data_IF_685212821429
#
_entry.id   IF_685212821429
#
_cell.length_a   1.000
_cell.length_b   1.000
_cell.length_c   1.000
_cell.angle_alpha   90.00
_cell.angle_beta   90.00
_cell.angle_gamma   90.00
#
_symmetry.space_group_name_H-M   'P 1'
#
loop_
_entity.id
_entity.type
_entity.pdbx_description
1 polymer ?
#
# COMPACT_ATOMS: atom_id res chain seq x y z
N UNK A 1 -2.43 -24.24 8.97
CA UNK A 1 -2.88 -25.11 8.36
C UNK A 1 -4.51 -25.12 9.46
N UNK A 2 -5.41 -25.09 8.86
CA UNK A 2 -6.60 -24.97 9.55
C UNK A 2 -7.17 -26.77 10.01
N UNK A 3 -7.17 -26.40 11.73
CA UNK A 3 -7.57 -27.24 12.15
C UNK A 3 -9.54 -27.89 12.47
N UNK A 4 -10.02 -26.76 11.97
CA UNK A 4 -11.49 -26.48 12.06
C UNK A 4 -11.97 -25.27 12.03
N UNK A 5 -13.25 -25.24 11.39
CA UNK A 5 -13.96 -23.49 10.34
C UNK A 5 -13.10 -22.38 11.67
N UNK A 6 -12.95 -22.53 13.08
CA UNK A 6 -12.72 -21.45 13.82
C UNK A 6 -11.60 -21.60 14.72
N UNK A 7 -10.35 -22.23 14.21
CA UNK A 7 -8.96 -22.99 15.09
C UNK A 7 -7.87 -22.84 14.04
N UNK A 8 -7.11 -22.10 14.26
CA UNK A 8 -5.92 -21.55 13.22
C UNK A 8 -4.57 -22.17 14.32
N UNK A 9 -4.47 -23.19 13.57
CA UNK A 9 -2.79 -23.63 14.05
C UNK A 9 -1.86 -23.13 13.34
N UNK A 10 -0.76 -22.52 14.14
CA UNK A 10 0.34 -21.77 13.68
C UNK A 10 1.34 -22.56 14.39
N UNK A 11 2.32 -23.11 13.47
CA UNK A 11 4.04 -23.67 14.17
C UNK A 11 4.95 -22.53 14.43
N UNK A 12 4.36 -21.44 14.48
CA UNK A 12 5.38 -20.11 14.89
C UNK A 12 4.61 -18.68 14.52
N UNK A 13 4.49 -18.06 15.01
CA UNK A 13 4.24 -16.42 14.95
C UNK A 13 5.25 -15.52 15.48
N UNK A 14 5.09 -14.49 14.47
CA UNK A 14 5.80 -13.59 15.12
C UNK A 14 5.21 -12.12 15.50
N UNK A 15 5.79 -10.30 15.70
CA UNK A 15 5.18 -9.40 15.41
C UNK A 15 4.63 -8.94 14.23
N UNK A 16 5.40 -9.41 13.24
CA UNK A 16 5.31 -8.64 11.90
C UNK A 16 4.29 -9.85 11.03
N UNK A 17 3.71 -10.54 11.27
CA UNK A 17 2.34 -11.38 11.05
C UNK A 17 1.47 -10.64 11.33
N UNK A 18 0.37 -10.31 10.55
CA UNK A 18 -1.13 -9.82 10.52
C UNK A 18 -2.07 -11.00 9.76
N UNK A 19 -2.95 -11.32 10.90
CA UNK A 19 -4.03 -12.73 9.88
C UNK A 19 -5.65 -11.45 10.00
N UNK A 20 -6.56 -12.32 9.09
CA UNK A 20 -7.90 -11.63 8.82
C UNK A 20 -8.56 -12.59 8.66
N UNK A 21 -9.66 -12.28 9.66
CA UNK A 21 -10.56 -13.59 9.66
C UNK A 21 -11.91 -12.93 8.88
N UNK A 22 -12.60 -13.82 8.26
CA UNK A 22 -14.12 -13.44 7.53
C UNK A 22 -15.52 -13.74 8.49
N UNK A 23 -16.08 -13.25 9.26
CA UNK A 23 -17.44 -13.27 10.42
C UNK A 23 -18.99 -12.99 9.36
N UNK A 24 -19.15 -14.14 9.79
CA UNK A 24 -20.82 -13.66 8.90
C UNK A 24 -21.65 -13.66 10.44
N UNK A 25 -22.58 -13.04 10.62
CA UNK A 25 -23.71 -13.33 11.36
C UNK A 25 -24.82 -14.10 10.46
N UNK A 26 -25.05 -14.97 11.89
CA UNK A 26 -26.16 -16.05 11.71
C UNK A 26 -27.62 -15.28 12.16
N UNK A 27 -27.66 -14.91 13.17
CA UNK A 27 -28.82 -14.41 13.45
C UNK A 27 -29.07 -13.33 12.98
N UNK A 28 -30.43 -12.71 12.36
CA UNK A 28 -30.90 -11.59 11.69
C UNK A 28 -31.19 -10.24 12.55
N UNK A 29 -31.57 -10.47 13.82
CA UNK A 29 -31.31 -9.19 14.84
C UNK A 29 -30.65 -9.42 15.69
N UNK A 30 -29.42 -8.20 16.45
CA UNK A 30 -28.43 -8.37 17.46
C UNK A 30 -29.69 -7.32 17.89
N UNK A 31 -30.43 -7.97 19.60
CA UNK A 31 -31.03 -7.25 20.22
C UNK A 31 -29.82 -6.98 21.42
N UNK A 32 -28.76 -7.03 21.69
CA UNK A 32 -27.56 -6.04 22.39
C UNK A 32 -27.15 -4.93 21.84
N UNK A 33 -26.80 -4.15 22.59
CA UNK A 33 -26.60 -2.63 21.89
C UNK A 33 -24.82 -3.02 21.24
N UNK A 34 -24.10 -3.79 22.03
CA UNK A 34 -23.08 -4.25 21.92
C UNK A 34 -22.33 -5.33 21.31
N UNK A 35 -21.59 -5.74 20.54
CA UNK A 35 -21.17 -7.09 20.40
C UNK A 35 -19.93 -7.23 20.57
N UNK A 36 -18.95 -8.49 21.54
CA UNK A 36 -17.74 -8.46 21.38
C UNK A 36 -17.16 -9.45 20.89
N UNK A 37 -15.66 -9.42 20.30
CA UNK A 37 -15.06 -9.89 19.61
C UNK A 37 -13.93 -10.70 20.67
N UNK A 38 -13.81 -11.58 20.74
CA UNK A 38 -12.48 -12.15 21.47
C UNK A 38 -11.29 -13.29 20.63
N UNK A 39 -10.61 -13.14 20.21
CA UNK A 39 -9.16 -13.98 19.86
C UNK A 39 -7.95 -14.47 20.86
N UNK A 40 -8.46 -15.61 21.34
CA UNK A 40 -7.03 -16.04 22.08
C UNK A 40 -5.77 -16.99 21.42
N UNK A 41 -5.16 -16.39 21.67
CA UNK A 41 -3.50 -17.23 20.86
C UNK A 41 -2.78 -18.23 22.47
N UNK A 42 -3.21 -19.68 22.48
CA UNK A 42 -2.38 -20.38 23.07
C UNK A 42 -1.16 -20.55 22.56
N UNK A 43 0.36 -20.41 23.40
CA UNK A 43 1.49 -20.48 22.51
C UNK A 43 2.40 -20.47 23.42
N UNK A 44 3.66 -21.34 23.09
CA UNK A 44 5.00 -21.21 24.01
C UNK A 44 5.72 -20.22 23.69
N UNK A 45 5.93 -19.61 24.55
CA UNK A 45 6.80 -18.20 24.78
C UNK A 45 8.41 -19.08 24.66
N UNK A 46 9.07 -17.99 23.91
CA UNK A 46 10.76 -17.84 23.50
C UNK A 46 11.39 -18.15 24.77
N UNK A 47 11.07 -18.27 25.93
CA UNK A 47 11.33 -18.43 27.29
C UNK A 47 11.23 -19.58 27.77
N UNK A 48 10.54 -20.92 26.76
CA UNK A 48 10.09 -21.72 27.23
C UNK A 48 8.74 -22.50 27.93
N UNK A 49 8.00 -20.55 28.84
CA UNK A 49 6.74 -20.38 29.41
C UNK A 49 4.85 -21.00 28.53
N UNK A 50 4.56 -21.79 28.43
CA UNK A 50 2.89 -21.93 28.18
C UNK A 50 2.58 -19.96 28.56
N UNK A 51 1.92 -19.71 27.52
CA UNK A 51 1.06 -18.43 27.75
C UNK A 51 -0.35 -18.45 26.98
N UNK A 52 -1.36 -17.25 27.31
CA UNK A 52 -2.60 -16.75 26.84
C UNK A 52 -2.30 -15.25 26.53
N UNK A 53 -2.61 -15.52 25.22
CA UNK A 53 -2.90 -13.82 25.18
C UNK A 53 -4.09 -13.52 24.61
N UNK A 54 -4.83 -12.94 25.22
CA UNK A 54 -6.08 -12.84 24.70
C UNK A 54 -6.47 -10.96 24.22
N UNK A 55 -7.22 -10.70 23.27
CA UNK A 55 -7.62 -9.75 22.42
C UNK A 55 -8.56 -9.62 22.76
N UNK A 56 -9.39 -8.46 23.16
CA UNK A 56 -11.15 -8.21 23.57
C UNK A 56 -11.23 -7.19 22.55
N UNK A 57 -12.27 -6.80 21.67
CA UNK A 57 -12.89 -5.82 20.90
C UNK A 57 -14.26 -5.81 21.27
N UNK A 58 -14.97 -4.69 21.67
CA UNK A 58 -15.86 -4.29 21.29
C UNK A 58 -16.08 -3.24 20.53
N UNK A 59 -17.54 -3.66 19.64
CA UNK A 59 -18.17 -2.81 18.88
C UNK A 59 -19.74 -2.55 18.97
N UNK A 60 -20.10 -1.21 18.97
CA UNK A 60 -21.73 -0.48 19.03
C UNK A 60 -22.63 -1.18 18.10
N UNK A 61 -23.34 -1.99 18.02
CA UNK A 61 -24.37 -2.44 17.35
C UNK A 61 -25.25 -1.04 17.01
N UNK A 62 -25.34 -0.87 15.26
CA UNK A 62 -26.40 0.13 14.92
C UNK A 62 -27.29 0.00 14.12
N UNK A 63 -28.36 0.39 13.76
CA UNK A 63 -29.83 -0.10 12.85
C UNK A 63 -29.78 1.01 11.61
N UNK A 64 -28.92 2.05 11.60
CA UNK A 64 -28.67 2.89 10.61
C UNK A 64 -27.38 2.48 9.73
N UNK A 65 -27.55 2.06 8.47
CA UNK A 65 -26.59 1.69 7.09
C UNK A 65 -25.64 2.72 7.19
N UNK A 66 -25.88 4.52 7.29
CA UNK A 66 -25.49 5.18 7.01
C UNK A 66 -23.97 5.27 8.14
N UNK A 67 -24.53 5.08 9.27
CA UNK A 67 -23.72 5.15 10.59
C UNK A 67 -22.57 3.71 10.36
N UNK A 68 -23.42 2.69 9.69
CA UNK A 68 -22.28 1.43 10.02
C UNK A 68 -20.97 1.86 8.98
N UNK A 69 -21.49 2.72 7.49
CA UNK A 69 -20.68 3.32 6.91
C UNK A 69 -19.74 3.82 7.22
N UNK A 70 -19.72 5.13 8.09
CA UNK A 70 -19.06 6.47 8.96
C UNK A 70 -18.19 5.44 9.80
N UNK A 71 -18.36 4.21 10.09
CA UNK A 71 -17.12 3.63 11.38
C UNK A 71 -16.43 1.97 10.26
N UNK A 72 -16.93 2.51 8.65
CA UNK A 72 -15.78 1.64 7.91
C UNK A 72 -14.40 1.94 8.13
N UNK A 73 -13.47 0.93 8.80
CA UNK A 73 -12.40 1.23 8.29
C UNK A 73 -11.39 0.65 6.72
N UNK A 74 -10.98 1.12 6.23
CA UNK A 74 -10.66 1.23 4.79
C UNK A 74 -9.46 0.30 4.57
N UNK A 75 -8.71 0.00 6.16
CA UNK A 75 -7.52 -0.47 6.07
C UNK A 75 -7.71 -1.95 5.95
N UNK A 76 -8.52 -1.89 7.31
CA UNK A 76 -9.22 -3.26 7.67
C UNK A 76 -9.76 -4.00 6.09
N UNK A 77 -10.98 -3.09 5.35
CA UNK A 77 -11.46 -3.65 4.16
C UNK A 77 -10.24 -4.11 3.05
N UNK A 78 -9.54 -3.45 3.09
CA UNK A 78 -8.33 -3.89 1.65
C UNK A 78 -7.33 -4.65 2.46
N UNK A 79 -6.85 -4.83 3.51
CA UNK A 79 -6.80 -5.91 4.06
C UNK A 79 -7.37 -7.24 3.41
N UNK A 80 -8.62 -7.10 4.00
CA UNK A 80 -9.05 -8.55 3.82
C UNK A 80 -9.27 -8.48 2.04
N UNK A 81 -9.49 -7.66 1.12
CA UNK A 81 -9.52 -7.88 -0.33
C UNK A 81 -8.60 -8.34 -0.77
N UNK A 82 -7.08 -7.89 -0.16
CA UNK A 82 -5.96 -8.38 -0.38
C UNK A 82 -6.09 -9.98 -0.44
N UNK A 83 -6.14 -10.57 0.80
CA UNK A 83 -5.99 -11.96 1.01
C UNK A 83 -7.03 -12.85 0.03
N UNK A 84 -8.36 -12.39 0.03
CA UNK A 84 -9.35 -13.21 -0.79
C UNK A 84 -8.93 -13.10 -2.19
N UNK A 85 -8.59 -12.18 -3.17
CA UNK A 85 -7.89 -11.43 -4.64
C UNK A 85 -6.64 -12.79 -4.05
N UNK A 86 -6.11 -12.51 -3.65
CA UNK A 86 -4.84 -13.48 -3.59
C UNK A 86 -5.02 -15.29 -3.85
N UNK A 87 -5.41 -15.33 -2.95
CA UNK A 87 -6.21 -16.53 -2.60
C UNK A 87 -7.31 -16.86 -3.42
N UNK A 88 -7.64 -16.39 -4.23
CA UNK A 88 -8.95 -16.86 -5.74
C UNK A 88 -7.96 -16.83 -6.55
N UNK A 89 -6.27 -15.99 -6.70
CA UNK A 89 -5.33 -16.82 -7.97
C UNK A 89 -4.86 -18.06 -8.25
N UNK A 90 -5.08 -18.91 -6.81
CA UNK A 90 -4.40 -20.20 -6.79
C UNK A 90 -5.44 -21.20 -7.09
N UNK A 91 -6.77 -20.49 -7.14
CA UNK A 91 -7.95 -21.74 -8.03
C UNK A 91 -8.87 -20.83 -9.69
N UNK A 92 -8.65 -19.59 -9.71
CA UNK A 92 -8.99 -19.15 -11.08
C UNK A 92 -7.95 -17.87 -11.72
N UNK A 93 -8.64 -17.35 -12.95
CA UNK A 93 -7.32 -16.40 -13.30
C UNK A 93 -6.97 -15.50 -13.17
N UNK A 94 -6.19 -14.62 -13.12
CA UNK A 94 -5.63 -13.51 -12.76
C UNK A 94 -6.57 -12.32 -12.94
N UNK A 95 -7.41 -12.39 -14.06
CA UNK A 95 -8.61 -11.59 -14.65
C UNK A 95 -9.90 -11.43 -13.62
N UNK A 96 -9.89 -13.09 -13.59
CA UNK A 96 -11.57 -13.26 -12.63
C UNK A 96 -11.35 -12.46 -11.16
N UNK A 97 -9.85 -12.56 -10.59
CA UNK A 97 -9.59 -12.23 -8.70
C UNK A 97 -9.41 -11.05 -9.36
N UNK A 98 -9.10 -9.89 -9.93
CA UNK A 98 -9.31 -8.29 -9.95
C UNK A 98 -10.37 -8.23 -10.50
N UNK A 99 -11.23 -9.06 -11.04
CA UNK A 99 -12.75 -8.62 -11.64
C UNK A 99 -13.74 -8.87 -10.42
N UNK A 100 -13.34 -9.78 -9.39
CA UNK A 100 -14.04 -10.30 -8.49
C UNK A 100 -13.47 -8.89 -7.18
N UNK A 101 -12.59 -8.58 -7.09
CA UNK A 101 -12.12 -7.41 -6.60
C UNK A 101 -13.05 -5.90 -6.53
N UNK A 102 -12.78 -5.64 -8.09
CA UNK A 102 -13.13 -4.75 -8.65
C UNK A 102 -15.15 -4.86 -8.19
N UNK A 103 -15.90 -5.93 -8.82
CA UNK A 103 -17.14 -6.25 -8.21
C UNK A 103 -17.50 -6.17 -6.94
N UNK A 104 -16.60 -6.46 -5.61
CA UNK A 104 -17.00 -5.83 -4.44
C UNK A 104 -16.98 -4.65 -4.55
N UNK A 105 -15.62 -3.72 -4.84
CA UNK A 105 -15.83 -2.53 -4.68
C UNK A 105 -17.24 -1.36 -5.08
N UNK A 106 -17.44 -2.39 -6.70
CA UNK A 106 -18.94 -1.75 -7.02
C UNK A 106 -19.88 -2.03 -5.51
N UNK A 107 -20.39 -2.81 -5.40
CA UNK A 107 -21.32 -3.26 -5.08
C UNK A 107 -21.06 -2.61 -3.48
N UNK A 108 -20.06 -2.20 -2.90
CA UNK A 108 -20.20 -1.40 -1.29
C UNK A 108 -20.59 0.06 -1.59
N UNK A 109 -19.79 0.77 -3.11
CA UNK A 109 -20.24 2.19 -3.59
C UNK A 109 -21.66 2.12 -3.71
N UNK A 110 -22.03 1.12 -4.65
CA UNK A 110 -23.63 1.37 -4.94
C UNK A 110 -24.88 0.94 -3.45
N UNK A 111 -24.24 0.19 -2.95
CA UNK A 111 -25.21 -0.13 -1.54
C UNK A 111 -25.26 1.60 -0.68
N UNK A 112 -24.18 2.08 -0.49
CA UNK A 112 -24.07 3.31 -0.13
C UNK A 112 -25.08 4.45 -1.22
N UNK A 113 -24.73 4.62 -2.37
CA UNK A 113 -25.37 5.40 -3.39
C UNK A 113 -27.29 5.26 -2.62
N UNK A 114 -27.02 4.09 -3.01
CA UNK A 114 -29.03 3.83 -2.72
C UNK A 114 -29.79 4.48 -1.25
N UNK A 115 -28.95 4.66 -0.25
CA UNK A 115 -29.56 5.06 0.73
C UNK A 115 -29.66 6.50 0.68
N UNK A 116 -29.04 7.16 -0.62
CA UNK A 116 -29.42 8.71 -0.46
C UNK A 116 -29.81 8.85 -1.95
N UNK A 117 -30.82 7.57 -2.57
CA UNK A 117 -31.12 7.74 -3.84
C UNK A 117 -32.69 8.69 -4.24
N UNK A 118 -33.16 8.93 -3.13
CA UNK A 118 -34.54 10.17 -2.77
C UNK A 118 -33.35 11.69 -2.91
N UNK A 119 -32.54 11.79 -2.16
CA UNK A 119 -31.54 12.86 -2.84
C UNK A 119 -30.82 13.67 -3.67
N UNK A 120 -31.01 12.48 -4.71
CA UNK A 120 -30.00 12.82 -6.09
C UNK A 120 -30.91 13.43 -7.28
N UNK A 121 -30.92 14.69 -7.36
CA UNK A 121 -31.21 15.29 -8.69
C UNK A 121 -29.34 15.95 -9.37
N UNK A 122 -28.30 14.98 -8.91
CA UNK A 122 -27.33 14.58 -9.34
C UNK A 122 -26.67 13.84 -9.67
N UNK A 123 -27.62 13.38 -11.24
CA UNK A 123 -26.82 12.32 -12.03
C UNK A 123 -25.21 12.32 -12.39
N UNK A 124 -24.85 13.13 -12.63
CA UNK A 124 -23.18 13.14 -12.49
C UNK A 124 -22.16 13.12 -11.59
N UNK A 125 -22.33 13.26 -10.65
CA UNK A 125 -21.15 12.79 -9.77
C UNK A 125 -21.40 11.81 -8.85
N UNK A 126 -20.39 11.22 -8.18
CA UNK A 126 -19.92 9.80 -7.42
C UNK A 126 -20.23 10.08 -6.14
N UNK A 127 -20.88 9.03 -5.48
CA UNK A 127 -21.71 9.70 -4.53
C UNK A 127 -20.98 8.21 -3.93
N UNK A 128 -20.03 8.64 -2.87
CA UNK A 128 -19.41 7.37 -1.36
C UNK A 128 -19.22 8.20 -0.10
N UNK A 129 -18.74 7.52 0.51
CA UNK A 129 -18.55 7.40 1.85
C UNK A 129 -17.23 7.95 2.45
N UNK A 130 -17.25 8.94 3.30
CA UNK A 130 -16.17 9.48 3.40
C UNK A 130 -14.76 8.85 3.77
N UNK A 131 -15.61 7.53 4.76
CA UNK A 131 -13.95 6.73 5.73
C UNK A 131 -13.87 5.76 4.56
N UNK A 132 -14.42 5.61 3.43
CA UNK A 132 -14.26 4.88 2.41
C UNK A 132 -13.35 5.53 1.21
N UNK A 133 -12.77 6.78 0.97
CA UNK A 133 -12.55 7.95 -0.04
C UNK A 133 -11.28 7.18 -0.41
N UNK A 134 -10.57 6.29 -0.19
CA UNK A 134 -9.74 6.22 -0.38
C UNK A 134 -9.34 4.51 -1.05
N UNK A 135 -10.55 3.79 -0.92
CA UNK A 135 -10.84 2.06 -1.41
C UNK A 135 -10.62 2.40 -3.05
N UNK A 136 -11.12 3.02 -3.68
CA UNK A 136 -11.21 3.05 -5.01
C UNK A 136 -9.54 3.11 -5.40
N UNK A 137 -8.82 4.02 -4.64
CA UNK A 137 -7.44 3.56 -4.73
C UNK A 137 -6.57 2.66 -4.29
N UNK A 138 -6.95 2.09 -3.03
CA UNK A 138 -6.60 0.99 -3.07
C UNK A 138 -6.62 -0.33 -3.66
N UNK A 139 -8.23 -0.06 -4.04
CA UNK A 139 -8.56 -1.55 -5.34
C UNK A 139 -7.42 -1.32 -6.59
N UNK A 140 -7.54 -0.23 -6.81
CA UNK A 140 -6.32 -0.17 -8.41
C UNK A 140 -5.06 -0.13 -8.31
N UNK A 141 -4.51 -0.18 -6.77
CA UNK A 141 -3.38 -0.12 -6.26
C UNK A 141 -3.19 -2.00 -6.80
N UNK A 142 -4.07 -2.50 -5.88
CA UNK A 142 -4.30 -4.20 -5.66
C UNK A 142 -4.33 -4.69 -6.90
N UNK A 143 -5.02 -3.84 -8.09
CA UNK A 143 -5.08 -4.72 -9.62
C UNK A 143 -3.92 -4.66 -9.87
N UNK A 144 -3.17 -3.26 -9.46
CA UNK A 144 -1.54 -3.21 -10.66
C UNK A 144 -0.30 -3.83 -9.53
N UNK A 145 -0.88 -4.44 -8.55
CA UNK A 145 -0.08 -5.18 -7.49
C UNK A 145 0.25 -6.70 -8.36
N UNK A 146 1.62 -7.23 -8.27
CA UNK A 146 2.66 -8.37 -8.18
C UNK A 146 2.06 -9.18 -8.26
N UNK A 147 1.42 -9.66 -7.69
CA UNK A 147 0.12 -11.02 -7.50
C UNK A 147 -0.47 -11.05 -8.50
N UNK A 148 -1.37 -9.91 -8.49
CA UNK A 148 -2.31 -9.64 -9.21
C UNK A 148 -2.42 -9.61 -10.78
N UNK A 149 -1.48 -8.41 -11.25
CA UNK A 149 -1.24 -7.78 -12.49
C UNK A 149 -0.87 -9.02 -13.25
N UNK A 150 -1.17 -9.23 -14.84
CA UNK A 150 -1.02 -10.06 -15.73
C UNK A 150 -1.43 -8.95 -16.86
N UNK A 151 -0.86 -9.50 -18.26
CA UNK A 151 -0.96 -9.33 -19.69
C UNK A 151 0.21 -9.17 -19.64
N UNK A 152 0.31 -7.66 -20.60
CA UNK A 152 1.08 -7.38 -20.93
C UNK A 152 2.05 -6.83 -20.16
N UNK A 153 2.13 -6.67 -18.95
CA UNK A 153 2.97 -5.82 -17.66
C UNK A 153 3.23 -7.45 -16.51
N UNK A 154 3.38 -8.39 -16.93
CA UNK A 154 3.55 -9.66 -16.36
C UNK A 154 4.99 -9.60 -15.07
N UNK A 155 5.01 -10.47 -14.17
CA UNK A 155 5.91 -10.62 -13.53
C UNK A 155 6.20 -12.27 -13.86
N UNK A 156 7.47 -12.92 -13.22
CA UNK A 156 7.99 -13.70 -13.23
C UNK A 156 7.40 -14.54 -11.94
N UNK A 157 7.27 -15.49 -12.29
CA UNK A 157 6.35 -17.02 -11.46
C UNK A 157 7.10 -16.88 -10.11
N UNK A 158 7.95 -16.70 -9.57
CA UNK A 158 8.70 -16.66 -8.47
C UNK A 158 8.73 -15.42 -7.91
N UNK A 159 9.05 -14.22 -8.09
CA UNK A 159 8.04 -12.69 -8.08
C UNK A 159 7.20 -12.28 -7.27
N UNK A 160 6.11 -13.28 -8.52
CA UNK A 160 4.28 -13.23 -8.05
C UNK A 160 4.38 -14.50 -6.99
N UNK A 161 4.52 -15.34 -7.03
CA UNK A 161 4.94 -16.13 -5.40
C UNK A 161 5.17 -15.72 -4.50
N UNK A 162 6.35 -14.94 -4.57
CA UNK A 162 6.93 -14.32 -3.60
C UNK A 162 6.52 -12.68 -2.73
N UNK A 163 5.54 -12.37 -3.90
CA UNK A 163 4.76 -11.06 -3.48
C UNK A 163 4.00 -11.70 -3.03
N UNK A 164 2.93 -11.95 -3.48
CA UNK A 164 1.54 -13.11 -2.58
C UNK A 164 1.37 -13.31 -1.64
N UNK A 165 2.27 -14.15 -1.14
CA UNK A 165 3.15 -14.66 0.48
C UNK A 165 3.32 -13.69 1.36
N UNK A 166 4.36 -12.37 0.77
CA UNK A 166 4.50 -11.39 1.91
C UNK A 166 3.49 -10.71 2.14
N UNK A 167 2.40 -10.71 0.98
CA UNK A 167 1.22 -9.65 0.93
C UNK A 167 -0.35 -10.14 2.04
N UNK A 168 0.07 -11.51 1.96
CA UNK A 168 -0.88 -12.53 2.83
C UNK A 168 -0.26 -12.26 4.37
N UNK A 169 0.67 -11.68 4.57
CA UNK A 169 1.07 -11.92 6.15
C UNK A 169 1.15 -10.19 6.85
N UNK A 170 1.52 -9.51 5.98
CA UNK A 170 1.54 -8.25 5.91
C UNK A 170 0.65 -7.59 6.66
N UNK A 171 1.22 -6.88 8.04
CA UNK A 171 0.21 -5.91 9.32
C UNK A 171 -0.62 -4.48 7.88
N UNK A 172 -2.13 -4.17 8.16
CA UNK A 172 -2.59 -3.30 7.62
C UNK A 172 -1.74 -2.07 7.44
N UNK A 173 -1.41 -1.74 8.48
CA UNK A 173 -0.13 -0.44 8.21
C UNK A 173 0.63 -0.62 6.66
N UNK A 174 1.59 -1.67 7.03
CA UNK A 174 2.69 -2.16 5.82
C UNK A 174 2.03 -3.04 4.70
N UNK A 175 0.88 -3.23 4.98
CA UNK A 175 0.05 -3.56 3.40
C UNK A 175 0.07 -2.21 2.31
N UNK A 176 -0.97 -1.15 3.27
CA UNK A 176 -0.99 0.01 2.73
C UNK A 176 -0.59 1.10 2.17
N UNK A 177 1.28 1.06 2.95
CA UNK A 177 2.25 1.71 2.66
C UNK A 177 2.62 1.23 1.09
N UNK A 178 2.73 -0.48 1.17
CA UNK A 178 2.89 -1.31 0.11
C UNK A 178 2.02 -0.79 -1.19
N UNK A 179 0.94 -0.91 -0.95
CA UNK A 179 0.18 -0.70 -2.29
C UNK A 179 0.07 1.11 -2.60
N UNK A 180 0.29 2.21 -1.63
CA UNK A 180 0.63 3.34 -2.04
C UNK A 180 1.37 3.70 -1.59
N UNK A 181 2.91 3.44 -2.28
CA UNK A 181 4.71 4.22 -1.38
C UNK A 181 4.43 5.15 -1.05
N UNK A 182 5.66 6.17 -0.44
CA UNK A 182 5.56 7.30 -0.24
C UNK A 182 6.62 7.87 -1.67
N UNK A 183 6.59 8.75 -2.54
CA UNK A 183 7.02 9.42 -3.10
C UNK A 183 7.70 10.64 -2.79
N UNK A 184 8.60 10.95 -2.18
CA UNK A 184 8.95 12.46 -1.94
C UNK A 184 9.94 13.24 -2.21
N UNK A 185 9.91 14.27 -2.70
CA UNK A 185 11.16 15.00 -3.38
C UNK A 185 12.21 15.50 -2.00
N UNK A 186 13.76 15.31 -2.29
CA UNK A 186 14.82 15.59 -1.19
C UNK A 186 15.56 16.21 -1.58
N UNK A 187 15.30 16.55 -2.66
CA UNK A 187 16.76 17.80 -3.30
C UNK A 187 16.42 19.03 -2.52
N UNK A 188 15.89 19.29 -2.46
CA UNK A 188 15.31 20.75 -1.77
C UNK A 188 15.77 20.19 0.06
N UNK A 189 15.77 19.35 0.85
CA UNK A 189 15.81 19.43 2.01
C UNK A 189 17.28 19.48 1.87
N UNK A 190 18.02 18.48 1.57
CA UNK A 190 19.68 18.08 1.50
C UNK A 190 20.08 19.52 0.91
N UNK A 191 19.49 20.98 0.09
CA UNK A 191 20.65 21.52 -0.16
C UNK A 191 20.00 22.66 1.28
N UNK A 192 19.34 22.66 1.82
CA UNK A 192 18.96 23.15 3.72
C UNK A 192 20.21 23.48 4.58
N UNK A 193 20.63 24.58 4.87
CA UNK A 193 21.95 24.90 5.70
C UNK A 193 21.36 24.44 7.12
N UNK A 194 20.17 24.45 7.52
CA UNK A 194 19.68 24.28 8.73
C UNK A 194 18.56 23.64 9.17
N UNK A 195 18.26 22.75 8.73
CA UNK A 195 16.96 21.91 8.87
C UNK A 195 16.27 21.52 10.17
N UNK A 196 15.59 22.07 11.03
CA UNK A 196 14.80 21.87 12.25
C UNK A 196 14.21 20.87 12.04
N UNK A 197 13.87 20.03 13.60
CA UNK A 197 12.79 19.22 13.28
C UNK A 197 11.48 19.38 12.49
N UNK A 198 11.12 20.45 12.45
CA UNK A 198 9.34 21.12 11.79
C UNK A 198 9.90 20.52 10.72
N UNK A 199 11.06 21.07 9.46
CA UNK A 199 11.36 21.05 8.55
C UNK A 199 10.96 19.45 7.82
N UNK A 200 11.92 18.64 8.69
CA UNK A 200 11.28 16.97 8.19
C UNK A 200 9.70 16.77 8.07
N UNK A 201 9.14 17.10 9.09
CA UNK A 201 7.68 17.27 8.69
C UNK A 201 6.97 17.84 7.23
N UNK A 202 7.42 18.91 6.89
CA UNK A 202 7.04 19.48 6.02
C UNK A 202 7.80 18.86 4.62
N UNK A 203 9.02 18.23 4.72
CA UNK A 203 9.29 18.02 3.81
C UNK A 203 8.88 16.03 3.57
N UNK A 204 8.24 15.37 4.90
CA UNK A 204 7.72 14.41 4.19
C UNK A 204 6.25 14.37 3.57
N UNK A 205 6.15 15.86 2.79
CA UNK A 205 4.42 16.08 1.81
C UNK A 205 5.13 14.73 0.80
N UNK A 206 4.00 13.73 0.89
CA UNK A 206 4.08 12.62 -0.17
C UNK A 206 3.38 13.43 -1.22
N UNK A 207 4.06 12.88 -2.59
CA UNK A 207 3.99 13.60 -4.03
C UNK A 207 2.85 12.34 -4.43
N UNK A 208 1.84 12.36 -5.31
CA UNK A 208 1.14 11.69 -5.96
C UNK A 208 1.88 10.26 -6.56
N UNK A 209 1.08 9.69 -7.00
CA UNK A 209 2.37 8.26 -7.84
C UNK A 209 1.66 8.11 -9.34
N UNK A 210 2.46 9.74 -9.68
CA UNK A 210 2.39 10.09 -10.80
C UNK A 210 3.59 10.57 -11.91
N UNK A 211 3.85 10.05 -13.12
CA UNK A 211 5.04 10.12 -13.71
C UNK A 211 5.46 12.12 -13.95
N UNK A 212 3.83 12.86 -13.77
CA UNK A 212 3.77 13.88 -13.84
C UNK A 212 4.17 15.00 -12.54
N UNK A 213 4.83 13.90 -11.54
CA UNK A 213 5.25 14.66 -9.97
C UNK A 213 6.71 14.42 -9.76
N UNK A 214 7.40 13.60 -11.28
CA UNK A 214 8.78 13.67 -11.36
C UNK A 214 9.14 14.85 -12.50
N UNK A 215 10.14 15.80 -11.45
CA UNK A 215 11.06 17.05 -12.44
C UNK A 215 12.25 15.95 -12.91
N UNK A 216 12.39 16.25 -13.95
CA UNK A 216 14.09 15.66 -14.86
C UNK A 216 14.90 16.60 -13.97
N UNK A 217 15.10 17.75 -13.36
CA UNK A 217 15.83 18.27 -12.61
C UNK A 217 15.63 17.94 -10.71
N UNK A 218 15.26 17.47 -10.08
CA UNK A 218 14.70 16.56 -8.98
C UNK A 218 15.58 15.42 -8.82
N UNK A 219 15.60 15.15 -7.21
CA UNK A 219 16.09 14.00 -6.31
C UNK A 219 14.93 13.48 -5.54
N UNK A 220 14.53 12.56 -5.75
CA UNK A 220 13.24 11.89 -5.20
C UNK A 220 13.52 10.61 -4.56
N UNK A 221 12.64 10.36 -3.36
CA UNK A 221 12.71 8.54 -2.72
C UNK A 221 11.26 8.52 -3.06
N UNK A 222 11.32 6.96 -3.20
CA UNK A 222 10.26 6.63 -3.06
C UNK A 222 10.45 5.71 -2.00
N UNK A 223 9.10 4.98 -1.05
CA UNK A 223 9.39 4.17 -0.30
C UNK A 223 8.28 3.15 0.15
N UNK A 224 8.48 1.93 -0.34
CA UNK A 224 7.26 1.03 -0.42
C UNK A 224 7.29 0.70 1.34
N UNK A 225 8.21 0.30 1.76
CA UNK A 225 8.13 -0.05 3.13
C UNK A 225 8.77 -0.93 3.63
N UNK A 226 9.56 -2.06 2.20
CA UNK A 226 10.40 -2.66 1.66
C UNK A 226 11.69 -2.48 1.52
N UNK A 227 12.17 -1.66 0.27
CA UNK A 227 13.10 -1.27 -0.36
C UNK A 227 12.70 0.52 0.01
N UNK A 228 13.96 1.46 -0.54
CA UNK A 228 13.99 2.31 -1.04
C UNK A 228 14.70 2.79 -2.61
N UNK A 229 13.60 3.72 -2.84
CA UNK A 229 14.68 3.93 -4.76
C UNK A 229 14.73 5.23 -4.56
N UNK A 230 16.14 5.71 -4.70
CA UNK A 230 16.38 6.80 -4.56
C UNK A 230 16.61 7.18 -6.49
N UNK A 231 15.35 8.24 -7.05
CA UNK A 231 15.66 8.31 -8.02
C UNK A 231 16.34 9.76 -8.53
N UNK A 232 17.66 9.92 -9.52
CA UNK A 232 17.83 11.13 -9.88
C UNK A 232 17.48 11.51 -11.40
N UNK A 233 17.12 12.46 -11.33
CA UNK A 233 16.53 13.18 -12.55
C UNK A 233 17.82 13.44 -13.38
N UNK A 234 17.64 13.50 -15.18
CA UNK A 234 18.33 13.63 -16.14
C UNK A 234 19.38 15.52 -15.94
N UNK A 235 18.48 15.80 -15.70
CA UNK A 235 18.75 17.35 -15.74
C UNK A 235 18.71 17.73 -14.18
N UNK A 236 19.54 17.02 -13.34
CA UNK A 236 20.35 17.08 -12.08
C UNK A 236 21.38 17.95 -12.12
N UNK A 237 21.95 18.66 -10.70
CA UNK A 237 22.68 19.27 -10.97
C UNK A 237 24.28 18.18 -10.54
N UNK A 238 24.77 17.74 -11.18
CA UNK A 238 26.18 17.34 -11.42
C UNK A 238 26.30 17.25 -9.76
N UNK A 239 26.70 18.23 -9.58
CA UNK A 239 27.48 18.93 -8.27
C UNK A 239 26.61 17.88 -6.77
N UNK A 240 24.75 17.95 -7.00
CA UNK A 240 24.12 17.43 -5.68
C UNK A 240 25.01 15.49 -5.59
N UNK A 241 24.64 15.27 -7.14
CA UNK A 241 25.42 13.68 -7.46
C UNK A 241 26.10 13.48 -7.35
N UNK A 242 27.20 14.54 -7.48
CA UNK A 242 29.02 13.96 -6.96
C UNK A 242 28.89 13.93 -4.77
N UNK A 243 28.85 15.29 -4.51
CA UNK A 243 28.34 15.17 -3.00
C UNK A 243 27.48 13.66 -2.52
N UNK A 244 26.50 13.30 -3.25
CA UNK A 244 26.07 12.09 -2.77
C UNK A 244 26.79 10.58 -3.09
N UNK A 245 27.12 10.48 -4.27
CA UNK A 245 28.13 9.13 -4.64
C UNK A 245 29.34 9.00 -4.81
N UNK A 246 29.78 10.67 -4.55
CA UNK A 246 31.56 10.50 -4.31
C UNK A 246 32.06 10.03 -5.75
N UNK A 247 32.92 9.20 -5.18
CA UNK A 247 33.87 9.11 -6.72
C UNK A 247 33.05 8.31 -7.62
N UNK A 248 32.57 7.53 -6.94
CA UNK A 248 31.19 6.40 -8.11
C UNK A 248 30.39 7.34 -8.91
N UNK A 249 29.95 8.54 -8.97
CA UNK A 249 29.32 9.39 -9.57
C UNK A 249 28.42 9.08 -10.96
N UNK A 250 30.03 8.59 -11.60
CA UNK A 250 30.09 8.24 -13.36
C UNK A 250 30.35 6.63 -13.09
N UNK A 251 29.87 6.02 -12.14
CA UNK A 251 29.79 5.09 -12.83
C UNK A 251 27.79 4.23 -12.83
N UNK A 252 27.91 3.51 -13.43
CA UNK A 252 26.84 2.77 -13.46
C UNK A 252 26.07 2.46 -11.82
N UNK A 253 25.25 3.12 -11.39
CA UNK A 253 23.89 2.96 -10.24
C UNK A 253 23.78 1.60 -9.76
N UNK A 254 23.30 1.03 -10.96
CA UNK A 254 23.28 -0.43 -9.96
C UNK A 254 24.19 -1.35 -9.25
N UNK A 255 25.64 -0.51 -9.56
CA UNK A 255 26.82 -1.44 -8.77
C UNK A 255 27.52 -0.13 -7.77
N UNK A 256 26.60 1.13 -7.44
CA UNK A 256 26.99 1.74 -6.74
C UNK A 256 26.07 1.44 -5.31
N UNK A 257 27.12 1.31 -3.95
CA UNK A 257 26.33 0.76 -2.81
C UNK A 257 26.48 2.65 -2.02
N UNK A 258 25.35 2.65 -1.95
CA UNK A 258 24.70 4.32 -1.00
C UNK A 258 25.73 4.41 0.32
N UNK A 259 26.72 5.10 0.39
CA UNK A 259 27.43 4.96 1.82
C UNK A 259 27.75 6.12 2.23
N UNK A 260 27.80 6.74 3.60
CA UNK A 260 28.67 8.13 4.10
C UNK A 260 29.43 8.63 3.42
N UNK A 261 29.57 9.84 2.75
CA UNK A 261 30.79 10.55 2.27
C UNK A 261 31.04 11.88 3.52
N UNK A 262 32.13 12.09 3.04
CA UNK A 262 32.55 13.26 3.58
C UNK A 262 31.89 15.06 3.66
N UNK A 263 30.89 15.25 3.26
CA UNK A 263 30.17 16.01 3.55
C UNK A 263 28.80 16.31 4.23
N UNK A 264 28.20 17.34 3.98
CA UNK A 264 26.67 17.81 5.17
C UNK A 264 25.42 16.69 3.94
N UNK A 265 25.54 16.91 2.76
CA UNK A 265 24.47 16.18 1.80
C UNK A 265 24.70 15.05 2.17
N UNK A 266 25.40 14.13 1.86
CA UNK A 266 25.20 13.03 2.54
C UNK A 266 24.79 12.07 3.89
N UNK A 267 25.53 12.76 4.90
CA UNK A 267 25.15 12.67 6.10
C UNK A 267 23.84 13.04 6.14
N UNK A 268 23.26 14.21 5.72
CA UNK A 268 21.57 14.35 5.92
C UNK A 268 21.11 12.99 5.30
N UNK A 269 21.10 13.04 3.96
CA UNK A 269 20.54 11.98 3.63
C UNK A 269 20.53 10.18 4.04
N UNK A 270 21.94 10.14 4.70
CA UNK A 270 21.74 9.03 5.32
C UNK A 270 20.93 9.33 6.75
N UNK A 271 21.32 10.42 7.53
CA UNK A 271 20.14 10.47 8.59
C UNK A 271 19.03 10.50 8.31
N UNK A 272 18.51 11.21 7.08
CA UNK A 272 16.71 10.87 6.64
C UNK A 272 16.57 9.33 6.53
N UNK A 273 17.10 8.33 5.80
CA UNK A 273 17.06 6.95 5.39
C UNK A 273 17.00 6.61 7.12
N UNK A 274 17.92 6.56 7.85
CA UNK A 274 17.80 6.15 8.84
C UNK A 274 16.69 6.32 9.94
N UNK A 275 16.14 7.36 10.20
CA UNK A 275 15.24 7.69 10.56
C UNK A 275 13.58 7.22 10.11
N UNK A 276 13.59 6.82 9.07
CA UNK A 276 12.53 6.18 8.21
C UNK A 276 12.70 4.57 8.34
N UNK A 277 13.72 4.07 8.55
CA UNK A 277 14.18 3.02 8.91
C UNK A 277 13.88 2.65 10.70
N UNK A 278 13.86 3.56 11.37
CA UNK A 278 13.69 3.62 12.60
C UNK A 278 12.35 4.00 13.26
N UNK A 279 11.61 4.41 11.94
CA UNK A 279 10.08 4.38 11.89
C UNK A 279 9.13 2.79 11.31
N UNK A 280 9.62 2.46 10.63
CA UNK A 280 9.53 0.80 10.26
C UNK A 280 10.62 -0.46 10.28
N UNK A 281 10.88 -0.91 11.80
CA UNK A 281 12.09 -1.79 12.09
C UNK A 281 11.62 -2.67 11.50
N UNK A 282 10.54 -3.62 10.48
CA UNK A 282 10.23 -4.60 10.70
C UNK A 282 10.95 -5.02 9.30
N UNK A 283 11.62 -4.15 8.47
CA UNK A 283 12.12 -4.40 7.36
C UNK A 283 13.24 -3.88 7.25
N UNK A 284 14.83 -4.23 6.43
CA UNK A 284 15.79 -3.30 6.33
C UNK A 284 15.75 -3.04 4.74
N UNK A 285 15.24 -1.34 5.01
CA UNK A 285 14.86 -0.91 3.24
C UNK A 285 15.98 -0.75 3.31
N UNK A 286 16.76 -1.90 1.49
CA UNK A 286 17.79 -1.28 0.75
C UNK A 286 17.71 -0.36 0.36
N UNK A 287 18.53 0.76 -0.16
CA UNK A 287 18.76 1.51 -1.01
C UNK A 287 19.00 1.01 -2.39
N UNK A 288 18.00 1.57 -3.48
CA UNK A 288 18.39 0.91 -5.07
C UNK A 288 18.58 2.50 -5.37
N UNK A 289 19.65 2.64 -6.18
CA UNK A 289 19.40 3.48 -7.51
C UNK A 289 19.36 4.04 -8.56
N UNK A 290 18.64 4.61 -9.51
CA UNK A 290 18.26 4.72 -10.74
C UNK A 290 17.95 6.71 -11.42
N UNK A 291 18.55 6.49 -12.50
CA UNK A 291 18.74 7.50 -13.03
C UNK A 291 17.53 7.47 -13.92
N UNK A 292 17.20 8.72 -14.56
CA UNK A 292 16.17 9.00 -15.04
C UNK A 292 16.88 8.65 -16.87
N UNK A 293 16.12 7.78 -17.89
CA UNK A 293 16.30 6.91 -18.75
C UNK A 293 17.31 5.43 -18.43
N UNK A 294 17.55 5.23 -17.39
CA UNK A 294 18.32 3.88 -17.21
C UNK A 294 17.10 2.75 -17.50
N UNK A 295 16.79 2.28 -18.59
CA UNK A 295 15.93 1.20 -18.88
C UNK A 295 16.51 -0.04 -19.25
N UNK A 296 16.04 -1.23 -18.21
CA UNK A 296 14.92 -1.15 -17.95
C UNK A 296 14.77 -0.89 -16.68
N UNK A 297 15.69 -0.85 -15.83
CA UNK A 297 16.05 -0.49 -14.28
C UNK A 297 14.86 0.25 -13.99
N UNK A 298 14.50 2.01 -14.34
CA UNK A 298 13.91 2.91 -14.00
C UNK A 298 12.34 2.11 -14.55
N UNK A 299 12.28 1.88 -15.35
CA UNK A 299 10.51 0.59 -15.26
C UNK A 299 10.12 0.15 -14.30
N UNK A 300 11.17 -0.98 -14.20
CA UNK A 300 10.99 -1.97 -12.98
C UNK A 300 10.52 -1.29 -11.69
N UNK A 301 11.67 -0.22 -11.35
CA UNK A 301 11.81 -0.10 -10.28
C UNK A 301 10.93 1.16 -9.55
N UNK A 302 10.78 2.02 -10.32
CA UNK A 302 9.58 3.42 -9.95
C UNK A 302 8.70 3.44 -10.95
N UNK A 303 8.72 3.44 -12.61
CA UNK A 303 7.75 3.83 -12.98
C UNK A 303 6.34 3.02 -13.55
N UNK A 304 6.47 1.77 -12.87
CA UNK A 304 5.69 0.84 -12.85
C UNK A 304 5.06 0.63 -11.41
N UNK A 305 5.26 1.30 -10.58
CA UNK A 305 4.92 1.60 -9.36
C UNK A 305 4.29 3.11 -9.03
N UNK A 306 4.34 4.13 -10.09
CA UNK A 306 3.30 4.87 -10.53
C UNK A 306 1.93 4.59 -10.51
N UNK A 307 1.41 4.19 -9.58
CA UNK A 307 0.23 3.28 -10.04
C UNK A 307 -1.02 4.67 -10.45
N UNK A 308 -1.25 5.15 -10.06
CA UNK A 308 -1.98 6.32 -10.91
C UNK A 308 -2.11 6.88 -12.30
N UNK A 309 -0.61 6.27 -13.18
CA UNK A 309 -0.72 6.49 -14.33
C UNK A 309 -1.19 5.08 -15.14
N UNK A 310 -1.00 5.88 -16.13
CA UNK A 310 -1.67 4.42 -17.61
C UNK A 310 -0.42 3.99 -17.94
N UNK A 311 0.06 2.76 -17.44
CA UNK A 311 1.43 1.83 -17.82
C UNK A 311 0.80 0.73 -18.53
N UNK A 312 1.79 0.29 -19.49
CA UNK A 312 1.42 -1.31 -20.15
C UNK A 312 0.38 -1.95 -20.52
N UNK A 313 -1.10 -1.11 -20.78
CA UNK A 313 -2.38 -1.23 -20.51
C UNK A 313 -3.02 -1.71 -19.67
N UNK A 314 -2.72 -1.22 -18.48
CA UNK A 314 -3.15 -0.65 -17.35
C UNK A 314 -4.02 0.50 -17.64
N UNK A 315 -5.27 0.48 -16.57
CA UNK A 315 -6.09 1.69 -16.66
C UNK A 315 -5.32 2.39 -15.68
N UNK A 316 -5.36 4.00 -15.75
CA UNK A 316 -5.27 5.12 -15.18
C UNK A 316 -6.20 5.28 -13.96
N UNK A 317 -5.95 6.23 -13.05
CA UNK A 317 -6.50 6.18 -11.86
C UNK A 317 -8.31 6.95 -12.14
N UNK A 318 -7.45 7.91 -13.04
CA UNK A 318 -9.22 8.58 -13.98
C UNK A 318 -10.11 7.93 -14.18
N UNK A 319 -9.61 6.75 -15.22
CA UNK A 319 -10.17 5.77 -16.24
C UNK A 319 -10.81 4.94 -15.16
N UNK A 320 -9.94 4.34 -14.24
CA UNK A 320 -10.42 3.51 -13.26
C UNK A 320 -11.55 4.35 -12.39
N UNK A 321 -11.89 5.07 -11.75
CA UNK A 321 -13.03 6.34 -11.36
C UNK A 321 -13.74 5.71 -12.16
N UNK A 322 -14.23 6.36 -13.56
CA UNK A 322 -15.18 6.55 -14.08
C UNK A 322 -15.77 4.62 -14.50
N UNK A 323 -14.90 4.24 -14.82
CA UNK A 323 -15.47 2.78 -15.05
C UNK A 323 -16.19 2.14 -14.07
N UNK A 324 -15.69 2.46 -12.41
CA UNK A 324 -16.26 2.36 -11.48
C UNK A 324 -17.62 3.00 -11.13
N UNK A 325 -18.08 3.98 -11.11
CA UNK A 325 -19.04 5.25 -11.32
C UNK A 325 -19.72 5.00 -12.28
N UNK A 326 -19.47 3.85 -13.93
CA UNK A 326 -20.39 3.41 -14.81
C UNK A 326 -20.93 2.14 -14.11
N UNK A 327 -20.15 1.08 -13.78
CA UNK A 327 -20.75 0.06 -13.33
C UNK A 327 -21.31 -0.01 -11.92
N UNK A 328 -21.46 1.21 -10.82
CA UNK A 328 -22.20 1.68 -9.97
C UNK A 328 -23.50 2.49 -10.33
N UNK A 329 -23.49 2.76 -11.73
CA UNK A 329 -24.71 3.52 -12.21
C UNK A 329 -26.03 2.42 -13.75
N UNK A 330 -25.19 1.31 -13.94
CA UNK A 330 -25.56 0.41 -14.56
C UNK A 330 -26.33 -0.82 -14.35
N UNK A 331 -26.31 -1.07 -12.87
CA UNK A 331 -26.88 -1.89 -12.20
C UNK A 331 -27.33 -1.51 -11.28
N UNK A 332 -28.10 -0.43 -11.17
CA UNK A 332 -29.50 0.34 -10.29
C UNK A 332 -30.59 -0.03 -10.91
#
# INVERSE_FOLDING_TARGET
>A
MLRSTDLLALPAVDCDKAYAMQLSLEETLLSTPTVYFQVALLYTASCGERRIRVHTAAAPVVTDLGEMYRQADTGAIVSLFCRLAIEKTLTSKLEDARNSLQQRIVKVLREYRNLYAVQHRLGARMIYPESLKFLCLYGLALSKSVPLKGGYADAQLDERCAAGFTMMALPVKKLLKLLYPSLIRIDEYLLKPSAQADDFKNIMKRLPLLAESLDSRGLYLYDDGLRFVIWFGRMLSPDIARNLLGPEFAAELSRVALTENDNEMSRRLMKMLKRLRESDPSYYQLPYLVRQGEQPREGFLLLVNLIEDQMGGTVGYVDWIMQIHRQVQQNA
#
